data_IF_551831345462
#
_entry.id   IF_551831345462
#
_cell.length_a   1.000
_cell.length_b   1.000
_cell.length_c   1.000
_cell.angle_alpha   90.00
_cell.angle_beta   90.00
_cell.angle_gamma   90.00
#
_symmetry.space_group_name_H-M   'P 1'
#
loop_
_entity.id
_entity.type
_entity.pdbx_description
1 polymer ?
#
# COMPACT_ATOMS: atom_id res chain seq x y z
N UNK A 1 -31.46 -15.08 -3.79
CA UNK A 1 -29.70 -14.32 -3.26
C UNK A 1 -29.09 -15.77 -2.65
N UNK A 2 -28.01 -15.39 -3.29
CA UNK A 2 -26.77 -16.21 -2.26
C UNK A 2 -26.16 -15.58 -0.85
N UNK A 3 -26.03 -16.90 -0.60
CA UNK A 3 -25.51 -16.28 1.57
C UNK A 3 -24.13 -15.73 1.51
N UNK A 4 -23.84 -15.22 2.65
CA UNK A 4 -22.30 -14.67 2.35
C UNK A 4 -21.31 -15.45 2.03
N UNK A 5 -21.43 -16.45 2.84
CA UNK A 5 -20.51 -17.41 3.22
C UNK A 5 -20.48 -18.59 1.30
N UNK A 6 -21.38 -18.63 0.56
CA UNK A 6 -21.61 -18.85 -0.81
C UNK A 6 -20.69 -17.82 -1.67
N UNK A 7 -21.09 -16.63 -0.98
CA UNK A 7 -20.11 -15.58 -2.16
C UNK A 7 -18.70 -15.85 -1.49
N UNK A 8 -17.97 -15.64 -0.43
CA UNK A 8 -16.81 -16.14 0.02
C UNK A 8 -15.94 -17.49 -0.41
N UNK A 9 -16.87 -18.61 -0.60
CA UNK A 9 -16.44 -19.52 -1.29
C UNK A 9 -16.26 -19.51 -2.88
N UNK A 10 -16.78 -18.82 -3.13
CA UNK A 10 -16.32 -18.76 -4.56
C UNK A 10 -15.51 -17.77 -5.12
N UNK A 11 -15.06 -16.79 -4.51
CA UNK A 11 -14.19 -15.92 -4.15
C UNK A 11 -12.42 -16.30 -4.24
N UNK A 12 -13.09 -17.19 -2.70
CA UNK A 12 -11.73 -18.05 -2.35
C UNK A 12 -11.46 -19.34 -3.77
N UNK A 13 -12.68 -19.94 -4.02
CA UNK A 13 -12.32 -20.33 -5.38
C UNK A 13 -11.59 -19.73 -6.41
N UNK A 14 -12.24 -19.04 -6.64
CA UNK A 14 -11.33 -18.27 -8.04
C UNK A 14 -9.89 -17.43 -7.88
N UNK A 15 -10.40 -17.03 -6.64
CA UNK A 15 -8.51 -16.43 -6.31
C UNK A 15 -7.74 -17.77 -5.40
N UNK A 16 -7.75 -19.08 -5.51
CA UNK A 16 -7.35 -20.10 -4.83
C UNK A 16 -5.71 -20.31 -4.92
N UNK A 17 -4.83 -20.03 -6.00
CA UNK A 17 -3.90 -19.84 -6.68
C UNK A 17 -3.37 -18.95 -6.01
N UNK A 18 -3.73 -17.40 -5.29
CA UNK A 18 -3.11 -16.34 -5.25
C UNK A 18 -3.48 -16.87 -3.50
N UNK A 19 -4.41 -17.22 -2.61
CA UNK A 19 -4.43 -17.76 -1.27
C UNK A 19 -3.54 -18.53 -1.12
N UNK A 20 -2.85 -19.56 -1.98
CA UNK A 20 -2.00 -20.53 -1.68
C UNK A 20 -0.59 -20.61 -2.16
N UNK A 21 -0.56 -19.24 -2.70
CA UNK A 21 0.85 -19.03 -3.30
C UNK A 21 2.05 -19.63 -1.91
N UNK A 22 1.99 -19.04 -0.85
CA UNK A 22 2.58 -19.51 0.39
C UNK A 22 3.31 -21.31 0.23
N UNK A 23 2.46 -21.68 -0.45
CA UNK A 23 2.65 -23.27 -0.35
C UNK A 23 3.42 -23.66 -1.54
N UNK A 24 3.68 -23.03 -2.46
CA UNK A 24 4.72 -22.62 -3.71
C UNK A 24 6.08 -21.93 -3.48
N UNK A 25 5.76 -20.83 -3.23
CA UNK A 25 6.60 -19.79 -3.35
C UNK A 25 7.13 -19.19 -1.47
N UNK A 26 8.12 -19.79 -1.55
CA UNK A 26 8.39 -19.34 0.24
C UNK A 26 9.34 -17.78 0.58
N UNK A 27 9.03 -16.81 -0.69
CA UNK A 27 9.21 -15.43 -0.19
C UNK A 27 7.57 -14.64 0.26
N UNK A 28 6.61 -15.73 0.09
CA UNK A 28 5.54 -14.80 0.15
C UNK A 28 5.10 -15.48 1.42
N UNK A 29 4.42 -14.45 2.13
CA UNK A 29 4.22 -15.20 3.76
C UNK A 29 2.57 -15.71 3.76
N UNK A 30 2.38 -16.41 4.45
CA UNK A 30 1.13 -17.64 4.86
C UNK A 30 0.29 -16.49 4.93
N UNK A 31 0.37 -14.84 6.03
CA UNK A 31 -0.34 -14.30 6.08
C UNK A 31 -0.56 -12.63 4.98
N UNK A 32 -1.24 -11.90 5.14
CA UNK A 32 -1.47 -10.66 4.87
C UNK A 32 -1.10 -9.26 5.25
N UNK A 33 -0.83 -9.40 6.53
CA UNK A 33 -0.35 -8.49 7.72
C UNK A 33 0.50 -7.53 6.82
N UNK A 34 1.09 -7.26 5.78
CA UNK A 34 2.01 -6.29 5.50
C UNK A 34 1.36 -5.74 4.27
N UNK A 35 0.00 -6.00 3.67
CA UNK A 35 -0.74 -5.95 2.73
C UNK A 35 -2.06 -4.55 3.68
N UNK A 36 -2.46 -5.22 4.50
CA UNK A 36 -3.46 -4.56 5.95
C UNK A 36 -2.58 -3.69 6.10
N UNK A 37 -1.51 -3.69 6.47
CA UNK A 37 -0.85 -2.32 7.15
C UNK A 37 -0.63 -0.71 7.01
N UNK A 38 0.03 -1.88 4.86
CA UNK A 38 0.26 -0.39 3.62
C UNK A 38 -1.33 0.60 3.34
N UNK A 39 -2.58 -1.13 3.78
CA UNK A 39 -3.70 -0.04 3.34
C UNK A 39 -4.11 0.88 4.54
N UNK A 40 -3.79 0.26 5.78
CA UNK A 40 -4.65 0.44 6.73
C UNK A 40 -4.40 1.93 6.81
N UNK A 41 -3.61 2.78 6.68
CA UNK A 41 -3.21 4.34 5.95
C UNK A 41 -4.17 5.48 5.89
N UNK A 42 -4.43 4.64 4.67
CA UNK A 42 -5.94 5.27 4.12
C UNK A 42 -7.44 5.49 5.30
N UNK A 43 -7.28 4.18 5.74
CA UNK A 43 -8.43 4.31 6.99
C UNK A 43 -7.83 5.16 7.91
N UNK A 44 -6.96 4.80 8.32
CA UNK A 44 -6.51 5.97 9.72
C UNK A 44 -6.48 7.82 9.22
N UNK A 45 -6.28 8.15 8.01
CA UNK A 45 -6.14 9.26 7.43
C UNK A 45 -7.81 9.31 7.35
N UNK A 46 -8.54 9.25 7.06
CA UNK A 46 -10.27 8.81 7.14
C UNK A 46 -10.67 9.25 8.51
N UNK A 47 -10.26 8.50 9.39
CA UNK A 47 -10.52 8.12 10.40
C UNK A 47 -10.39 9.39 11.51
N UNK A 48 -8.87 10.57 10.93
CA UNK A 48 -8.44 11.33 11.81
C UNK A 48 -8.62 12.69 11.21
N UNK A 49 -8.50 12.87 9.91
CA UNK A 49 -8.88 13.86 9.20
C UNK A 49 -9.97 14.40 8.06
N UNK A 50 -10.94 12.89 8.07
CA UNK A 50 -11.87 13.09 7.20
C UNK A 50 -11.23 12.34 5.68
N UNK A 51 -12.69 12.57 4.62
CA UNK A 51 -12.81 12.15 3.23
C UNK A 51 -11.69 13.06 2.40
N UNK A 52 -11.25 12.67 1.67
CA UNK A 52 -10.71 13.54 0.30
C UNK A 52 -11.93 14.55 -0.09
N UNK A 53 -10.99 15.58 -0.43
CA UNK A 53 -12.09 16.46 -0.95
C UNK A 53 -11.76 16.43 -2.52
N UNK A 54 -10.79 15.79 -2.95
CA UNK A 54 -10.66 15.72 -4.66
C UNK A 54 -9.53 14.45 -4.46
N UNK A 55 -9.86 13.96 -5.83
CA UNK A 55 -9.40 12.53 -6.15
C UNK A 55 -7.72 12.28 -6.31
N UNK A 56 -7.80 14.00 -6.83
CA UNK A 56 -6.12 14.12 -6.75
C UNK A 56 -5.20 14.40 -5.56
N UNK A 57 -5.89 14.60 -4.27
CA UNK A 57 -5.65 14.81 -3.17
C UNK A 57 -5.13 13.35 -2.48
N UNK A 58 -6.03 12.36 -3.05
CA UNK A 58 -6.09 10.78 -2.72
C UNK A 58 -4.52 10.60 -3.54
N UNK A 59 -4.69 10.44 -4.94
CA UNK A 59 -3.94 10.03 -5.32
C UNK A 59 -1.99 10.76 -4.92
N UNK A 60 -2.00 12.22 -5.01
CA UNK A 60 -0.65 12.62 -3.76
C UNK A 60 -0.45 11.66 -2.35
N UNK A 61 -1.61 12.16 -1.73
CA UNK A 61 -1.49 10.93 -0.50
C UNK A 61 -1.26 9.69 -0.63
N UNK A 62 -1.65 8.76 -1.94
CA UNK A 62 -1.57 7.10 -2.37
C UNK A 62 0.00 7.10 -2.74
N UNK A 63 0.69 8.10 -3.19
CA UNK A 63 1.86 8.51 -3.67
C UNK A 63 3.01 8.29 -3.16
N UNK A 64 3.05 9.22 -1.90
CA UNK A 64 3.82 9.81 -0.83
C UNK A 64 3.94 8.44 0.01
N UNK A 65 2.85 8.04 0.50
CA UNK A 65 2.73 6.70 1.37
C UNK A 65 3.13 5.48 0.87
N UNK A 66 3.14 5.52 -0.51
CA UNK A 66 3.92 4.49 -1.81
C UNK A 66 5.92 4.89 -1.33
N UNK A 67 6.14 5.36 -2.16
CA UNK A 67 7.39 6.20 -1.47
C UNK A 67 7.57 5.82 0.08
N UNK A 68 7.30 6.14 1.20
CA UNK A 68 7.81 5.87 2.29
C UNK A 68 7.59 4.33 2.46
N UNK A 69 6.43 3.66 2.06
CA UNK A 69 6.62 2.17 2.45
C UNK A 69 7.51 1.72 1.71
N UNK A 70 8.40 2.08 0.38
CA UNK A 70 9.49 1.41 -0.45
C UNK A 70 10.45 1.45 0.39
N UNK A 71 11.28 2.75 1.25
CA UNK A 71 11.92 2.86 1.44
C UNK A 71 12.07 2.08 2.85
N UNK A 72 10.87 2.31 3.57
CA UNK A 72 10.75 0.88 5.13
C UNK A 72 11.48 0.15 4.33
N UNK A 73 10.71 -1.08 3.80
CA UNK A 73 10.91 -2.21 2.88
C UNK A 73 12.19 -2.37 2.28
N UNK A 74 13.03 -1.41 1.92
CA UNK A 74 14.51 -1.42 1.84
C UNK A 74 15.25 -0.79 2.77
N UNK A 75 14.86 -0.70 4.10
CA UNK A 75 15.71 -0.76 5.73
C UNK A 75 16.62 1.33 4.92
N UNK A 76 16.29 1.51 4.03
CA UNK A 76 16.66 2.98 4.20
C UNK A 76 15.91 4.18 5.16
N UNK A 77 17.18 4.96 5.67
CA UNK A 77 16.60 6.23 6.83
C UNK A 77 15.64 7.29 6.05
N UNK A 78 14.67 7.30 6.20
CA UNK A 78 13.29 7.62 5.83
C UNK A 78 13.24 9.02 5.31
N UNK A 79 14.01 9.63 6.41
CA UNK A 79 13.90 11.35 6.68
C UNK A 79 15.07 11.79 5.43
N UNK A 80 15.86 11.38 5.70
CA UNK A 80 17.24 11.49 4.95
C UNK A 80 17.10 11.17 3.02
N UNK A 81 16.52 10.11 3.03
CA UNK A 81 15.92 9.35 1.75
C UNK A 81 14.96 11.14 0.92
N UNK A 82 13.92 11.32 1.90
CA UNK A 82 13.37 12.26 1.77
C UNK A 82 13.60 13.29 1.75
N UNK A 83 14.59 13.54 1.61
CA UNK A 83 15.65 15.13 2.22
C UNK A 83 16.38 15.27 0.69
N UNK A 84 16.99 14.13 0.63
CA UNK A 84 17.58 13.98 -0.72
C UNK A 84 16.85 14.14 -1.94
N UNK A 85 15.65 13.18 -1.88
CA UNK A 85 14.37 13.20 -3.22
C UNK A 85 14.05 14.73 -3.76
N UNK A 86 13.69 15.55 -1.94
CA UNK A 86 13.48 16.69 -2.46
C UNK A 86 14.74 17.70 -2.99
N UNK A 87 15.76 17.59 -2.77
CA UNK A 87 16.90 18.66 -3.17
C UNK A 87 16.80 18.29 -4.13
N UNK A 88 17.37 17.44 -4.69
CA UNK A 88 17.66 16.71 -6.10
C UNK A 88 16.53 17.23 -7.08
N UNK A 89 15.08 17.45 -6.96
CA UNK A 89 14.87 17.98 -7.66
C UNK A 89 14.71 19.74 -7.83
N UNK A 90 14.54 19.89 -7.07
CA UNK A 90 15.11 21.92 -7.20
C UNK A 90 16.17 21.81 -8.20
N UNK A 91 17.32 21.05 -8.04
CA UNK A 91 18.23 21.03 -9.16
C UNK A 91 17.86 21.02 -10.64
N UNK A 92 16.92 20.40 -10.80
CA UNK A 92 16.18 19.80 -12.20
C UNK A 92 15.18 20.71 -12.91
N UNK A 93 14.51 21.83 -12.18
CA UNK A 93 14.14 22.62 -12.46
C UNK A 93 14.62 24.23 -12.87
N UNK A 94 16.42 24.35 -12.36
CA UNK A 94 16.97 25.52 -13.16
C UNK A 94 18.08 25.25 -14.12
N UNK A 95 17.69 23.95 -15.01
CA UNK A 95 18.04 23.46 -16.27
C UNK A 95 16.97 24.02 -17.36
#
# INVERSE_FOLDING_TARGET
>A
MRSKASNLGKRMNAQKPAILRFLSDARVPFDNNQAERDIRMTKVKHKISGCFRTEQGAKQFARLRSVISTLMKQGKPILDSLTYALRYRTSLVEC
#
